data_IF_666926564017
#
_entry.id   IF_666926564017
#
_cell.length_a   1.000
_cell.length_b   1.000
_cell.length_c   1.000
_cell.angle_alpha   90.00
_cell.angle_beta   90.00
_cell.angle_gamma   90.00
#
_symmetry.space_group_name_H-M   'P 1'
#
loop_
_entity.id
_entity.type
_entity.pdbx_description
1 polymer ?
#
# COMPACT_ATOMS: atom_id res chain seq x y z
N UNK A 1 21.01 46.61 -26.83
CA UNK A 1 22.16 46.32 -26.21
C UNK A 1 21.46 45.75 -24.90
N UNK A 2 21.26 44.25 -24.51
CA UNK A 2 20.50 43.65 -23.54
C UNK A 2 22.24 43.22 -22.95
N UNK A 3 22.44 43.83 -21.94
CA UNK A 3 23.13 43.16 -20.99
C UNK A 3 22.76 41.53 -20.17
N UNK A 4 23.52 40.52 -20.53
CA UNK A 4 22.75 39.20 -19.58
C UNK A 4 23.91 39.31 -18.20
N UNK A 5 22.96 38.82 -16.75
CA UNK A 5 23.59 38.47 -15.88
C UNK A 5 23.40 36.80 -15.52
N UNK A 6 24.59 36.48 -15.69
CA UNK A 6 24.96 35.15 -15.19
C UNK A 6 24.08 34.54 -13.99
N UNK A 7 23.43 33.51 -14.39
CA UNK A 7 22.75 32.77 -13.15
C UNK A 7 23.34 31.96 -12.33
N UNK A 8 23.54 32.18 -11.14
CA UNK A 8 24.28 31.84 -9.92
C UNK A 8 23.63 30.46 -10.01
N UNK A 9 24.10 29.46 -9.80
CA UNK A 9 23.67 28.00 -9.45
C UNK A 9 24.00 27.75 -8.10
N UNK A 10 23.05 27.37 -7.47
CA UNK A 10 22.79 27.05 -5.74
C UNK A 10 23.03 25.58 -5.77
N UNK A 11 24.40 25.34 -5.86
CA UNK A 11 24.36 23.78 -5.48
C UNK A 11 23.77 24.05 -4.33
N UNK A 12 22.85 22.82 -4.12
CA UNK A 12 22.39 22.24 -2.48
C UNK A 12 23.28 21.04 -2.57
N UNK A 13 24.35 21.35 -1.53
CA UNK A 13 24.37 20.33 -1.17
C UNK A 13 23.37 19.23 -0.09
N UNK A 14 23.50 18.00 -0.75
CA UNK A 14 23.13 17.21 0.06
C UNK A 14 23.96 16.56 0.93
N UNK A 15 23.89 16.83 1.83
CA UNK A 15 24.69 16.53 3.46
C UNK A 15 23.36 15.67 3.72
N UNK A 16 24.03 14.16 3.55
CA UNK A 16 23.90 12.96 4.07
C UNK A 16 24.15 12.81 5.19
N UNK A 17 23.37 12.62 6.39
CA UNK A 17 23.68 12.68 7.77
C UNK A 17 23.97 11.07 8.11
N UNK A 18 25.61 11.34 8.25
CA UNK A 18 25.67 9.93 8.85
C UNK A 18 25.45 9.68 10.27
N UNK A 19 24.81 8.36 10.48
CA UNK A 19 24.30 8.18 11.94
C UNK A 19 25.67 8.11 12.00
N UNK A 20 26.37 8.76 13.37
CA UNK A 20 27.20 8.36 14.41
C UNK A 20 26.62 7.55 15.46
N UNK A 21 27.04 6.32 14.64
CA UNK A 21 26.62 5.47 16.27
C UNK A 21 27.58 5.60 17.27
N UNK A 22 26.91 6.04 18.73
CA UNK A 22 27.56 6.39 19.89
C UNK A 22 28.21 5.25 20.22
N UNK A 23 29.35 5.80 20.59
CA UNK A 23 30.60 5.16 21.44
C UNK A 23 30.38 4.97 22.92
N UNK A 24 30.48 3.45 23.60
CA UNK A 24 30.43 3.03 24.56
C UNK A 24 31.35 2.01 24.91
N UNK A 25 32.52 2.14 25.64
CA UNK A 25 33.61 1.79 25.76
C UNK A 25 33.34 0.69 26.87
N UNK A 26 32.69 -0.47 27.27
CA UNK A 26 32.36 -1.12 27.77
C UNK A 26 33.22 -2.58 28.01
N UNK A 27 34.38 -2.60 28.82
CA UNK A 27 34.95 -3.84 28.47
C UNK A 27 34.10 -5.28 29.67
N UNK A 28 33.52 -5.46 29.31
CA UNK A 28 32.32 -6.68 29.75
C UNK A 28 32.38 -7.65 29.22
N UNK A 29 32.89 -8.98 29.56
CA UNK A 29 33.79 -10.27 28.95
C UNK A 29 32.46 -11.06 28.76
N UNK A 30 31.46 -10.58 28.92
CA UNK A 30 30.57 -11.54 28.99
C UNK A 30 29.54 -12.37 27.39
N UNK A 31 30.27 -12.32 26.92
CA UNK A 31 29.39 -13.25 25.44
C UNK A 31 28.92 -14.55 25.66
N UNK A 32 27.83 -14.44 25.81
CA UNK A 32 26.73 -14.86 25.98
C UNK A 32 25.25 -14.60 25.19
N UNK A 33 24.99 -13.56 25.00
CA UNK A 33 23.78 -12.68 24.30
C UNK A 33 24.05 -12.29 22.60
N UNK A 34 24.36 -12.05 21.31
CA UNK A 34 24.55 -11.73 20.84
C UNK A 34 23.82 -10.61 20.26
N UNK A 35 24.61 -9.44 21.05
CA UNK A 35 23.68 -7.90 20.85
C UNK A 35 23.64 -8.08 19.61
N UNK A 36 21.92 -7.41 18.77
CA UNK A 36 21.63 -7.33 17.78
C UNK A 36 22.21 -6.65 16.90
N UNK A 37 22.92 -7.50 15.61
CA UNK A 37 23.99 -6.90 14.62
C UNK A 37 23.16 -5.15 14.12
N UNK A 38 23.38 -4.50 14.59
CA UNK A 38 22.62 -3.02 14.04
C UNK A 38 23.13 -2.57 12.23
N UNK A 39 24.17 -3.21 11.84
CA UNK A 39 23.89 -3.64 10.17
C UNK A 39 22.98 -4.65 9.67
N UNK A 40 21.86 -3.76 9.26
CA UNK A 40 21.35 -4.34 7.96
C UNK A 40 22.37 -4.54 6.82
N UNK A 41 22.80 -5.80 6.30
CA UNK A 41 23.42 -5.81 5.35
C UNK A 41 22.77 -6.36 4.70
N UNK A 42 22.51 -6.07 3.47
CA UNK A 42 21.61 -5.75 2.33
C UNK A 42 22.52 -7.04 1.05
N UNK A 43 21.88 -7.89 0.79
CA UNK A 43 22.62 -8.68 -0.10
C UNK A 43 23.32 -8.24 -1.82
N UNK A 44 24.50 -8.29 -1.68
CA UNK A 44 25.45 -8.09 -3.02
C UNK A 44 24.93 -8.52 -4.61
N UNK A 45 24.27 -9.67 -4.45
CA UNK A 45 23.65 -9.76 -5.57
C UNK A 45 22.77 -8.71 -6.12
N UNK A 46 22.89 -9.31 -7.74
CA UNK A 46 22.09 -8.13 -8.60
C UNK A 46 20.92 -8.44 -8.60
N UNK A 47 19.97 -7.55 -8.79
CA UNK A 47 18.23 -7.82 -9.27
C UNK A 47 17.79 -8.54 -9.95
N UNK A 48 18.67 -9.48 -11.05
CA UNK A 48 18.10 -10.00 -11.82
C UNK A 48 18.76 -11.98 -11.08
N UNK A 49 19.11 -11.60 -9.42
CA UNK A 49 19.25 -13.02 -8.87
C UNK A 49 17.84 -13.34 -8.15
N UNK A 50 17.32 -12.18 -8.14
CA UNK A 50 15.86 -12.36 -7.38
C UNK A 50 14.33 -12.26 -8.51
N UNK A 51 13.63 -13.17 -8.40
CA UNK A 51 12.40 -13.20 -9.31
C UNK A 51 11.06 -12.71 -8.44
N UNK A 52 10.19 -12.03 -8.95
CA UNK A 52 9.20 -11.37 -8.67
C UNK A 52 8.77 -12.51 -8.00
N UNK A 53 8.38 -13.15 -6.47
CA UNK A 53 7.18 -14.09 -5.83
C UNK A 53 5.51 -13.64 -6.39
N UNK A 54 5.52 -12.20 -5.59
CA UNK A 54 4.28 -11.31 -5.48
C UNK A 54 3.85 -9.88 -5.31
N UNK A 55 2.80 -9.51 -5.94
CA UNK A 55 2.44 -7.91 -6.23
C UNK A 55 1.52 -7.60 -5.56
N UNK A 56 1.73 -6.56 -4.41
CA UNK A 56 0.99 -6.21 -3.26
C UNK A 56 1.01 -5.09 -2.96
N UNK A 57 1.22 -4.19 -4.36
CA UNK A 57 1.01 -2.73 -3.95
C UNK A 57 -0.29 -2.14 -3.40
N UNK A 58 -1.46 -2.05 -4.34
CA UNK A 58 -2.52 -2.30 -3.73
C UNK A 58 -3.61 -3.58 -3.33
N UNK A 59 -4.11 -3.50 -2.03
CA UNK A 59 -3.97 -4.36 -1.04
C UNK A 59 -5.45 -4.32 -1.81
N UNK A 60 -6.10 -6.23 -2.13
CA UNK A 60 -6.80 -6.66 -2.40
C UNK A 60 -6.91 -7.62 -4.05
N UNK A 61 -6.14 -6.49 -4.49
CA UNK A 61 -5.97 -6.95 -6.21
C UNK A 61 -5.91 -7.99 -6.26
N UNK A 62 -4.36 -8.46 -5.94
CA UNK A 62 -3.71 -9.49 -6.18
C UNK A 62 -4.78 -10.60 -5.48
N UNK A 63 -5.31 -10.39 -4.71
CA UNK A 63 -5.81 -11.95 -3.76
C UNK A 63 -6.88 -12.38 -3.91
N UNK A 64 -7.39 -10.93 -4.19
CA UNK A 64 -9.21 -11.47 -4.39
C UNK A 64 -9.57 -11.03 -6.13
N UNK A 65 -9.26 -10.20 -6.97
CA UNK A 65 -9.92 -10.27 -8.33
C UNK A 65 -8.96 -10.29 -9.53
N UNK A 66 -7.47 -11.06 -8.75
CA UNK A 66 -6.88 -12.29 -9.94
C UNK A 66 -6.76 -13.09 -9.56
N UNK A 67 -7.33 -14.20 -10.97
CA UNK A 67 -7.33 -15.49 -10.69
C UNK A 67 -5.80 -15.89 -11.33
N UNK A 68 -5.22 -15.61 -12.33
CA UNK A 68 -4.49 -16.20 -12.67
C UNK A 68 -2.94 -15.71 -11.82
N UNK A 69 -2.64 -15.93 -10.68
CA UNK A 69 -1.94 -15.13 -9.53
C UNK A 69 -0.23 -15.30 -9.98
N UNK A 70 0.03 -16.50 -11.21
CA UNK A 70 1.31 -16.33 -10.87
C UNK A 70 1.58 -16.02 -12.27
N UNK A 71 0.71 -15.73 -13.31
CA UNK A 71 1.00 -14.86 -14.45
C UNK A 71 0.84 -13.54 -14.41
N UNK A 72 -0.40 -12.52 -13.45
CA UNK A 72 -0.21 -11.20 -12.89
C UNK A 72 1.43 -11.42 -11.85
N UNK A 73 1.52 -11.88 -11.38
CA UNK A 73 3.00 -11.82 -10.36
C UNK A 73 4.51 -11.75 -11.36
N UNK A 74 4.32 -12.59 -12.50
CA UNK A 74 5.72 -12.25 -13.42
C UNK A 74 4.98 -11.18 -14.33
N UNK A 75 4.07 -10.80 -14.89
CA UNK A 75 3.84 -9.59 -15.94
C UNK A 75 4.49 -8.17 -15.20
N UNK A 76 4.61 -7.77 -16.23
CA UNK A 76 5.10 -6.16 -15.85
C UNK A 76 3.92 -5.22 -15.62
N UNK A 77 3.76 -4.47 -14.23
CA UNK A 77 2.72 -3.75 -13.75
C UNK A 77 1.66 -2.76 -14.84
N UNK A 78 3.11 -2.23 -16.03
CA UNK A 78 2.57 -1.71 -17.07
C UNK A 78 1.26 -2.42 -17.80
N UNK A 79 1.17 -3.78 -17.95
CA UNK A 79 0.25 -4.03 -18.56
C UNK A 79 -0.92 -4.19 -17.85
N UNK A 80 -1.20 -4.59 -16.56
CA UNK A 80 -2.36 -4.41 -16.16
C UNK A 80 -3.91 -3.86 -16.51
N UNK A 81 -3.65 -3.02 -17.08
CA UNK A 81 -4.73 -2.61 -17.86
C UNK A 81 -5.11 -3.18 -19.27
N UNK A 82 -4.30 -4.12 -19.58
CA UNK A 82 -4.42 -4.96 -20.86
C UNK A 82 -4.98 -6.32 -20.16
N UNK A 83 -5.48 -7.08 -21.57
CA UNK A 83 -5.80 -8.61 -21.43
C UNK A 83 -4.29 -9.57 -21.30
N UNK A 84 -4.97 -10.70 -20.26
CA UNK A 84 -6.09 -10.88 -19.73
C UNK A 84 -6.53 -10.03 -18.46
N UNK A 85 -5.74 -9.74 -17.93
CA UNK A 85 -6.25 -9.19 -16.43
C UNK A 85 -7.49 -7.76 -16.04
N UNK A 86 -7.59 -7.18 -16.90
CA UNK A 86 -8.52 -6.35 -17.22
C UNK A 86 -9.75 -7.03 -17.18
N UNK A 87 -10.36 -8.00 -17.91
CA UNK A 87 -11.29 -8.81 -18.03
C UNK A 87 -11.64 -9.48 -16.87
N UNK A 88 -10.09 -10.47 -16.29
CA UNK A 88 -10.28 -11.15 -15.24
C UNK A 88 -10.98 -10.04 -13.97
N UNK A 89 -10.36 -8.71 -13.41
CA UNK A 89 -10.50 -7.84 -12.63
C UNK A 89 -12.18 -7.92 -12.73
N UNK A 90 -12.62 -7.22 -14.34
CA UNK A 90 -14.31 -6.95 -14.63
C UNK A 90 -15.26 -8.61 -14.05
N UNK A 91 -14.45 -9.88 -14.76
CA UNK A 91 -14.98 -10.76 -14.19
C UNK A 91 -15.77 -11.08 -13.07
N UNK A 92 -13.85 -10.71 -11.66
CA UNK A 92 -14.33 -11.21 -10.51
C UNK A 92 -15.31 -10.28 -9.75
N UNK A 93 -15.05 -8.88 -10.20
CA UNK A 93 -16.12 -7.95 -9.96
C UNK A 93 -17.22 -8.24 -10.04
N UNK A 94 -17.63 -8.61 -10.95
CA UNK A 94 -19.27 -8.92 -11.55
C UNK A 94 -20.12 -9.94 -10.43
N UNK A 95 -18.33 -11.02 -10.37
CA UNK A 95 -18.89 -11.81 -9.62
C UNK A 95 -19.56 -11.76 -7.93
N UNK A 96 -18.49 -10.97 -7.48
CA UNK A 96 -18.63 -9.99 -6.04
C UNK A 96 -20.27 -9.15 -6.21
N UNK A 97 -20.53 -8.63 -7.23
CA UNK A 97 -21.30 -7.69 -7.14
C UNK A 97 -22.80 -8.69 -7.32
N UNK A 98 -22.78 -9.95 -7.85
CA UNK A 98 -23.55 -10.88 -7.75
C UNK A 98 -24.05 -11.78 -6.39
N UNK A 99 -23.43 -11.64 -5.84
CA UNK A 99 -23.00 -12.48 -4.58
C UNK A 99 -23.23 -11.23 -3.24
N UNK A 100 -23.02 -10.37 -3.40
CA UNK A 100 -23.65 -9.33 -2.25
C UNK A 100 -23.98 -8.18 -2.72
N UNK A 101 -24.87 -7.69 -3.83
CA UNK A 101 -25.32 -6.38 -3.92
C UNK A 101 -26.56 -6.66 -3.32
N UNK A 102 -27.41 -7.82 -3.11
CA UNK A 102 -28.46 -8.28 -2.40
C UNK A 102 -28.56 -7.84 -1.02
N UNK A 103 -27.59 -8.03 -0.13
CA UNK A 103 -27.13 -8.36 0.79
C UNK A 103 -26.54 -6.64 1.31
N UNK A 104 -25.85 -5.93 0.88
CA UNK A 104 -26.25 -4.63 0.91
C UNK A 104 -27.06 -3.70 0.60
N UNK A 105 -27.94 -4.08 -0.20
CA UNK A 105 -28.96 -3.49 -0.31
C UNK A 105 -30.57 -3.61 0.78
N UNK A 106 -30.09 -5.06 1.22
CA UNK A 106 -30.81 -5.40 2.59
C UNK A 106 -30.28 -4.25 3.94
N UNK A 107 -29.22 -3.55 3.96
CA UNK A 107 -28.43 -2.77 4.73
C UNK A 107 -28.79 -1.02 4.25
N UNK A 108 -29.44 -1.50 3.15
CA UNK A 108 -30.00 0.24 2.91
C UNK A 108 -28.62 0.82 1.93
N UNK A 109 -28.11 -0.16 1.69
CA UNK A 109 -26.55 0.85 1.10
C UNK A 109 -26.64 0.71 -0.60
N UNK A 110 -26.49 1.62 -0.91
CA UNK A 110 -26.55 1.56 -2.48
C UNK A 110 -25.25 0.45 -3.27
N UNK A 111 -25.37 -0.15 -4.17
CA UNK A 111 -24.34 -0.91 -4.83
C UNK A 111 -24.06 -0.05 -6.23
N UNK A 112 -22.55 0.39 -6.15
CA UNK A 112 -22.35 0.44 -7.49
C UNK A 112 -22.63 -0.47 -8.93
N UNK A 113 -22.58 -0.46 -9.88
CA UNK A 113 -22.91 -1.04 -11.07
C UNK A 113 -21.35 -1.55 -11.59
N UNK A 114 -20.93 -2.34 -12.10
CA UNK A 114 -19.70 -3.06 -12.49
C UNK A 114 -19.09 -1.60 -13.37
N UNK A 115 -20.14 -1.16 -14.26
CA UNK A 115 -19.22 0.27 -14.80
C UNK A 115 -18.60 1.36 -13.69
N UNK A 116 -19.94 1.36 -12.74
CA UNK A 116 -19.00 2.35 -12.04
C UNK A 116 -17.87 2.03 -10.96
N UNK A 117 -18.15 0.73 -10.43
CA UNK A 117 -17.07 -0.30 -9.65
C UNK A 117 -15.90 0.27 -10.61
N UNK A 118 -15.76 -0.33 -11.93
CA UNK A 118 -14.31 -0.45 -12.57
C UNK A 118 -13.86 1.18 -13.24
N UNK A 119 -14.90 2.39 -13.07
CA UNK A 119 -14.78 3.68 -13.32
C UNK A 119 -13.63 4.57 -12.03
N UNK A 120 -14.59 4.04 -11.18
CA UNK A 120 -13.89 4.44 -9.67
C UNK A 120 -12.58 4.01 -8.59
N UNK A 121 -12.42 2.53 -9.17
CA UNK A 121 -11.73 2.09 -8.72
C UNK A 121 -10.27 1.44 -9.26
N UNK A 122 -10.36 1.91 -10.80
CA UNK A 122 -9.29 2.04 -12.02
C UNK A 122 -8.49 2.91 -11.75
N UNK A 123 -8.40 3.80 -11.71
CA UNK A 123 -7.37 4.68 -11.44
C UNK A 123 -6.35 4.59 -10.43
N UNK A 124 -6.74 3.46 -9.22
CA UNK A 124 -6.05 3.11 -8.03
C UNK A 124 -5.80 1.79 -7.93
N UNK A 125 -5.92 1.07 -9.04
CA UNK A 125 -5.51 -0.50 -9.00
C UNK A 125 -5.15 -1.01 -10.71
N UNK A 126 -4.85 0.36 -11.27
CA UNK A 126 -4.38 0.00 -12.40
C UNK A 126 -3.38 1.75 -12.71
N UNK A 127 -1.79 1.18 -13.02
CA UNK A 127 -1.17 -0.36 -12.97
C UNK A 127 -1.65 -0.51 -11.39
N UNK A 128 -1.05 -1.63 -10.83
CA UNK A 128 -0.83 -1.83 -9.24
C UNK A 128 0.42 -1.83 -8.95
N UNK A 129 0.58 -0.20 -8.64
CA UNK A 129 1.78 0.27 -8.44
C UNK A 129 1.81 1.28 -7.08
N UNK A 130 2.22 1.41 -6.12
CA UNK A 130 1.84 2.37 -5.12
C UNK A 130 2.03 3.85 -5.39
N UNK A 131 1.51 4.84 -5.40
CA UNK A 131 1.79 6.45 -6.00
C UNK A 131 1.91 6.75 -4.82
N UNK A 132 3.05 7.54 -4.67
CA UNK A 132 3.50 8.73 -3.69
C UNK A 132 3.60 10.02 -4.42
N UNK A 133 3.09 11.37 -3.75
CA UNK A 133 3.40 12.52 -4.19
C UNK A 133 3.66 13.48 -3.21
N UNK A 134 5.01 13.71 -2.56
CA UNK A 134 5.65 14.12 -1.71
C UNK A 134 4.97 15.51 -0.92
N UNK A 135 4.33 16.08 -2.02
CA UNK A 135 3.76 17.61 -1.71
C UNK A 135 2.61 17.25 -1.41
N UNK A 136 1.69 16.25 -0.83
CA UNK A 136 0.44 16.28 -0.58
C UNK A 136 0.51 15.29 1.00
N UNK A 137 -0.19 15.28 2.10
CA UNK A 137 -0.38 14.64 3.11
C UNK A 137 -0.33 13.01 2.79
N UNK A 138 0.75 12.30 3.70
CA UNK A 138 0.82 10.87 3.33
C UNK A 138 -0.35 10.19 3.81
N UNK A 139 -0.31 9.12 3.33
CA UNK A 139 -1.95 8.07 3.57
C UNK A 139 -2.56 7.68 2.47
N UNK A 140 -3.41 6.74 2.80
CA UNK A 140 -4.25 6.38 1.38
C UNK A 140 -4.72 7.04 0.72
N UNK A 141 -5.06 7.52 -0.78
CA UNK A 141 -4.10 6.45 -1.27
C UNK A 141 -2.62 7.25 -1.80
N UNK A 142 -2.45 8.58 -1.36
CA UNK A 142 -1.07 9.20 -1.30
C UNK A 142 0.29 7.80 -0.63
N UNK A 143 0.40 6.73 -0.77
CA UNK A 143 0.90 5.66 -0.32
C UNK A 143 -0.25 4.90 0.85
N UNK A 144 0.15 4.49 1.81
CA UNK A 144 -0.27 4.23 3.32
C UNK A 144 0.08 4.49 4.69
N UNK A 145 -0.63 4.31 5.50
CA UNK A 145 0.05 4.35 7.12
C UNK A 145 -0.55 3.12 7.18
N UNK A 146 0.39 2.83 8.69
CA UNK A 146 0.01 1.77 9.34
C UNK A 146 -1.31 1.46 9.46
N UNK A 147 -2.03 2.27 10.22
CA UNK A 147 -3.51 2.50 10.76
C UNK A 147 -4.70 3.19 9.51
N UNK A 148 -4.43 3.00 8.55
CA UNK A 148 -4.86 3.22 6.86
C UNK A 148 -5.50 2.09 7.43
N UNK A 149 -7.56 1.81 7.42
CA UNK A 149 -8.31 0.36 6.68
C UNK A 149 -8.10 0.63 5.39
N UNK A 150 -7.17 0.23 4.44
CA UNK A 150 -7.30 0.18 3.06
C UNK A 150 -7.83 -0.80 2.59
N UNK A 151 -7.90 -1.86 3.18
CA UNK A 151 -8.87 -3.08 2.72
C UNK A 151 -10.40 -2.64 2.62
N UNK A 152 -10.93 -2.10 3.92
CA UNK A 152 -12.48 -1.28 3.81
C UNK A 152 -12.91 -0.58 2.33
N UNK A 153 -11.30 0.64 2.61
CA UNK A 153 -11.74 1.82 2.06
C UNK A 153 -11.79 0.60 0.55
N UNK A 154 -11.10 0.24 0.16
CA UNK A 154 -10.57 -0.27 -1.32
C UNK A 154 -12.16 -1.13 -1.80
N UNK A 155 -12.76 -1.86 -0.67
CA UNK A 155 -14.01 -2.49 -1.02
C UNK A 155 -15.10 -2.03 -1.38
N UNK A 156 -15.29 -0.51 -0.41
CA UNK A 156 -16.57 0.04 -0.30
C UNK A 156 -16.07 0.91 -1.76
N UNK A 157 -15.09 1.24 -2.27
CA UNK A 157 -14.79 1.99 -3.64
C UNK A 157 -14.98 0.87 -4.93
N UNK A 158 -15.01 -0.65 -4.63
CA UNK A 158 -15.52 -1.47 -5.12
C UNK A 158 -17.16 -1.90 -5.35
N UNK A 159 -17.40 -1.87 -4.57
CA UNK A 159 -18.89 -2.35 -4.16
C UNK A 159 -19.66 -1.38 -3.62
N UNK A 160 -19.56 -0.12 -3.48
CA UNK A 160 -20.47 0.81 -3.04
C UNK A 160 -20.78 2.20 -4.08
N UNK A 161 -21.74 2.61 -4.39
CA UNK A 161 -21.68 4.00 -5.35
C UNK A 161 -21.80 5.21 -4.74
N UNK A 162 -20.20 5.45 -4.60
CA UNK A 162 -19.70 6.56 -4.32
C UNK A 162 -20.31 7.80 -4.73
N UNK A 163 -21.34 8.11 -5.64
CA UNK A 163 -22.10 9.30 -5.58
C UNK A 163 -23.09 9.10 -5.30
N UNK A 164 -23.84 8.01 -3.92
CA UNK A 164 -25.37 8.03 -3.78
C UNK A 164 -24.91 9.00 -2.29
N UNK A 165 -25.69 9.58 -1.99
CA UNK A 165 -25.68 10.73 -0.50
C UNK A 165 -25.86 9.64 0.35
N UNK A 166 -25.18 9.65 1.60
CA UNK A 166 -24.63 8.53 3.08
C UNK A 166 -23.97 7.48 2.69
N UNK A 167 -23.19 7.79 1.81
CA UNK A 167 -22.40 6.83 1.60
C UNK A 167 -20.46 7.40 0.93
N UNK A 168 -19.97 6.59 1.04
CA UNK A 168 -18.25 7.21 0.87
C UNK A 168 -17.67 5.75 0.97
N UNK A 169 -16.34 6.59 1.17
CA UNK A 169 -15.20 5.35 0.66
C UNK A 169 -14.43 4.70 1.80
N UNK A 170 -15.07 5.73 2.93
CA UNK A 170 -14.98 5.18 4.84
C UNK A 170 -16.07 4.64 4.91
N UNK A 171 -17.20 4.05 4.27
CA UNK A 171 -18.02 3.91 4.71
C UNK A 171 -18.23 1.93 5.05
N UNK A 172 -17.24 1.18 4.98
CA UNK A 172 -17.17 -0.24 5.61
C UNK A 172 -16.24 -0.19 6.69
N UNK A 173 -14.95 0.78 6.49
CA UNK A 173 -14.35 1.57 7.37
C UNK A 173 -14.98 1.95 9.49
N UNK A 174 -16.25 2.41 8.89
CA UNK A 174 -17.16 3.07 9.76
C UNK A 174 -17.84 1.95 10.43
N UNK A 175 -18.22 0.94 10.06
CA UNK A 175 -18.71 0.08 10.41
C UNK A 175 -18.32 -0.76 11.82
N UNK A 176 -18.52 -0.86 12.89
CA UNK A 176 -18.15 -1.17 14.31
C UNK A 176 -17.73 -2.53 14.11
N UNK A 177 -16.88 -3.29 12.57
CA UNK A 177 -16.39 -4.44 12.47
C UNK A 177 -15.22 -4.40 12.67
N UNK A 178 -14.83 -3.58 12.60
CA UNK A 178 -12.79 -3.44 12.87
C UNK A 178 -12.72 -3.31 14.35
N UNK A 179 -11.80 -4.34 15.01
CA UNK A 179 -11.11 -4.45 15.97
C UNK A 179 -10.48 -2.59 16.12
N UNK A 180 -10.99 -2.23 17.60
CA UNK A 180 -11.28 -1.08 17.60
C UNK A 180 -9.39 -0.41 18.07
N UNK A 181 -8.42 -1.30 18.09
CA UNK A 181 -7.22 -1.16 18.31
C UNK A 181 -6.52 -2.23 18.05
N UNK A 182 -4.95 -1.90 17.59
CA UNK A 182 -4.02 -3.35 18.00
C UNK A 182 -3.53 -3.26 19.59
N UNK A 183 -3.34 -4.76 19.96
CA UNK A 183 -2.66 -4.80 21.47
C UNK A 183 -2.20 -4.21 21.86
N UNK A 184 -1.01 -3.33 20.74
CA UNK A 184 -0.08 -2.58 21.18
C UNK A 184 -0.04 -1.57 20.57
N UNK A 185 -0.02 -0.08 20.88
CA UNK A 185 0.35 0.58 19.86
C UNK A 185 1.55 0.72 19.18
N UNK A 186 1.56 1.79 17.77
CA UNK A 186 2.44 1.60 17.40
C UNK A 186 4.01 2.24 17.88
N UNK A 187 4.90 2.25 17.44
CA UNK A 187 6.29 2.76 17.62
C UNK A 187 6.16 4.53 17.67
N UNK A 188 6.46 4.78 18.29
CA UNK A 188 6.79 6.35 17.03
C UNK A 188 8.09 6.39 16.13
N UNK A 189 9.36 5.49 16.28
CA UNK A 189 10.22 4.96 15.69
C UNK A 189 10.69 3.76 15.21
N UNK A 190 11.43 3.82 14.47
CA UNK A 190 11.44 2.46 13.55
C UNK A 190 12.30 1.02 14.83
N UNK A 191 11.68 0.01 14.54
CA UNK A 191 11.13 -0.77 13.53
C UNK A 191 9.07 -0.26 13.57
N UNK A 192 8.86 0.87 14.16
CA UNK A 192 7.17 1.12 14.11
C UNK A 192 6.15 0.18 14.77
N UNK A 193 6.17 -0.98 14.41
CA UNK A 193 5.73 -2.13 14.90
C UNK A 193 6.07 -2.90 15.99
N UNK A 194 5.55 -3.19 17.00
CA UNK A 194 5.43 -3.68 18.30
C UNK A 194 6.10 -4.94 18.16
N UNK A 195 7.12 -5.89 19.05
CA UNK A 195 7.49 -7.21 19.09
C UNK A 195 6.79 -8.00 18.95
N UNK A 196 7.07 -9.60 18.13
CA UNK A 196 5.92 -10.51 17.86
C UNK A 196 5.60 -10.84 18.77
N UNK A 197 4.24 -11.45 19.25
CA UNK A 197 3.14 -11.78 20.56
C UNK A 197 4.55 -13.59 20.66
N UNK A 198 5.23 -13.51 22.13
CA UNK A 198 5.58 -14.52 22.62
C UNK A 198 4.73 -15.53 22.64
N UNK A 199 4.44 -17.39 22.13
CA UNK A 199 3.35 -17.75 22.85
C UNK A 199 3.20 -18.41 24.23
#
# INVERSE_FOLDING_TARGET
>A
MRIYLPGTALAVALVIPFITGCGGDDNDNDNDSPAPSTDFAFSPLATSSYTRIDRQAMPVVNTAVITSKDAYNAANPATDGTEPFITEIGTNVAAYHTALDAELMALNLDPATNEQSLAQAGPLIIPDVLRVNPAVATGFPNGRLLSDPTPDVMLAVVLLDLGHPGQSATTFADLPLNPAANDKAFLTAFPYLATPHTP
#
